data_IF_514069209724
#
_entry.id   IF_514069209724
#
_cell.length_a   1.000
_cell.length_b   1.000
_cell.length_c   1.000
_cell.angle_alpha   90.00
_cell.angle_beta   90.00
_cell.angle_gamma   90.00
#
_symmetry.space_group_name_H-M   'P 1'
#
loop_
_entity.id
_entity.type
_entity.pdbx_description
1 polymer ?
#
# COMPACT_ATOMS: atom_id res chain seq x y z
N UNK A 1 12.07 -10.75 -1.36
CA UNK A 1 11.75 -11.47 -0.70
C UNK A 1 12.50 -11.90 0.47
N UNK A 2 12.89 -11.72 1.36
CA UNK A 2 14.33 -12.30 2.59
C UNK A 2 13.53 -12.91 3.32
N UNK A 3 13.33 -14.18 3.84
CA UNK A 3 12.01 -14.73 4.96
C UNK A 3 13.24 -15.45 5.69
N UNK A 4 12.99 -15.12 7.27
CA UNK A 4 13.46 -16.52 7.83
C UNK A 4 12.84 -17.72 7.68
N UNK A 5 11.67 -17.58 7.56
CA UNK A 5 10.92 -18.83 7.77
C UNK A 5 10.74 -19.19 6.05
N UNK A 6 11.05 -20.20 5.93
CA UNK A 6 10.25 -21.54 4.33
C UNK A 6 8.93 -20.93 3.98
N UNK A 7 8.45 -21.41 5.26
CA UNK A 7 6.54 -21.34 4.92
C UNK A 7 5.93 -20.14 4.79
N UNK A 8 6.62 -19.21 5.76
CA UNK A 8 5.81 -17.44 5.21
C UNK A 8 6.52 -17.22 3.86
N UNK A 9 7.89 -17.52 3.08
CA UNK A 9 8.04 -17.51 1.72
C UNK A 9 7.04 -18.21 0.79
N UNK A 10 6.84 -19.00 1.20
CA UNK A 10 5.67 -19.90 -0.09
C UNK A 10 4.51 -19.29 0.41
N UNK A 11 4.06 -18.63 2.02
CA UNK A 11 2.53 -18.10 1.79
C UNK A 11 2.69 -16.73 1.09
N UNK A 12 4.12 -15.72 1.15
CA UNK A 12 3.53 -14.68 0.12
C UNK A 12 4.25 -15.13 -1.25
N UNK A 13 4.54 -16.11 -1.56
CA UNK A 13 5.06 -16.72 -3.00
C UNK A 13 3.50 -17.08 -3.45
N UNK A 14 2.41 -18.20 -2.89
CA UNK A 14 1.84 -17.98 -3.48
C UNK A 14 0.60 -17.20 -3.52
N UNK A 15 -0.17 -16.24 -2.27
CA UNK A 15 -0.05 -15.44 -2.43
C UNK A 15 -0.22 -14.29 -3.97
N UNK A 16 1.34 -14.27 -4.22
CA UNK A 16 1.68 -12.87 -5.44
C UNK A 16 1.02 -14.15 -6.58
N UNK A 17 1.41 -15.40 -6.88
CA UNK A 17 0.99 -15.93 -8.11
C UNK A 17 -0.70 -15.77 -8.22
N UNK A 18 -1.53 -16.07 -7.06
CA UNK A 18 -2.95 -15.95 -6.95
C UNK A 18 -3.15 -14.60 -7.67
N UNK A 19 -2.64 -13.65 -7.11
CA UNK A 19 -2.67 -12.09 -7.82
C UNK A 19 -1.62 -11.38 -8.62
N UNK A 20 -1.27 -12.39 -9.35
CA UNK A 20 -0.32 -11.73 -10.39
C UNK A 20 0.74 -10.92 -10.64
N UNK A 21 0.96 -10.81 -9.17
CA UNK A 21 2.37 -10.06 -8.47
C UNK A 21 3.65 -10.89 -9.07
N UNK A 22 4.17 -10.41 -9.60
CA UNK A 22 5.58 -10.26 -9.80
C UNK A 22 7.01 -10.47 -8.74
N UNK A 23 7.38 -12.13 -8.62
CA UNK A 23 8.63 -12.04 -7.35
C UNK A 23 10.19 -11.82 -8.14
N UNK A 24 11.06 -11.35 -8.16
CA UNK A 24 11.99 -11.33 -8.66
C UNK A 24 13.14 -12.30 -7.76
N UNK A 25 13.10 -12.49 -6.39
CA UNK A 25 13.87 -13.06 -5.90
C UNK A 25 13.43 -13.56 -4.34
N UNK A 26 13.38 -14.59 -4.23
CA UNK A 26 12.77 -15.26 -2.79
C UNK A 26 14.10 -16.03 -2.37
N UNK A 27 14.19 -15.56 -1.39
CA UNK A 27 15.38 -15.76 -0.47
C UNK A 27 15.23 -16.23 1.07
N UNK A 28 15.19 -17.45 1.38
CA UNK A 28 15.63 -18.09 2.53
C UNK A 28 16.32 -18.59 3.33
N UNK A 29 16.68 -17.24 4.03
CA UNK A 29 17.49 -17.32 5.27
C UNK A 29 17.78 -18.61 6.29
N UNK A 30 16.75 -18.77 6.57
CA UNK A 30 16.68 -20.01 7.89
C UNK A 30 17.60 -19.30 9.16
N UNK A 31 18.22 -19.58 9.75
CA UNK A 31 19.32 -19.62 10.94
C UNK A 31 19.92 -18.64 10.76
N UNK A 32 20.21 -18.37 9.41
CA UNK A 32 21.59 -16.86 9.50
C UNK A 32 23.15 -17.81 9.50
N UNK A 33 23.25 -18.83 9.09
CA UNK A 33 24.16 -19.13 9.98
C UNK A 33 25.39 -18.26 8.89
N UNK A 34 25.31 -18.06 8.17
CA UNK A 34 26.51 -17.34 6.80
C UNK A 34 26.21 -16.33 6.04
N UNK A 35 25.02 -16.09 6.34
CA UNK A 35 24.39 -14.62 5.50
C UNK A 35 23.29 -14.05 6.39
N UNK A 36 23.15 -13.10 6.61
CA UNK A 36 22.32 -12.24 7.11
C UNK A 36 21.09 -10.98 6.48
N UNK A 37 20.06 -10.37 6.92
CA UNK A 37 19.77 -9.22 6.15
C UNK A 37 20.34 -8.79 6.03
N UNK A 38 21.42 -8.05 6.74
CA UNK A 38 22.39 -6.58 6.17
C UNK A 38 22.89 -7.09 5.20
N UNK A 39 23.67 -8.27 4.35
CA UNK A 39 24.22 -8.66 3.72
C UNK A 39 23.38 -8.38 2.25
N UNK A 40 22.24 -9.33 2.21
CA UNK A 40 21.24 -9.09 1.37
C UNK A 40 20.95 -7.52 0.49
N UNK A 41 20.59 -6.69 1.75
CA UNK A 41 20.27 -5.44 1.54
C UNK A 41 20.37 -4.61 0.52
N UNK A 42 22.00 -4.46 0.29
CA UNK A 42 22.40 -4.13 -0.60
C UNK A 42 22.65 -4.68 -2.02
N UNK A 43 22.72 -5.67 -2.01
CA UNK A 43 22.47 -6.36 -3.22
C UNK A 43 21.60 -6.19 -4.04
N UNK A 44 19.85 -6.13 -3.17
CA UNK A 44 18.83 -6.32 -3.59
C UNK A 44 18.50 -4.74 -3.68
N UNK A 45 18.92 -3.67 -3.02
CA UNK A 45 19.05 -2.41 -3.26
C UNK A 45 19.38 -1.92 -4.59
N UNK A 46 20.83 -2.42 -4.82
CA UNK A 46 21.11 -1.96 -6.58
C UNK A 46 20.70 -3.46 -7.71
N UNK A 47 19.40 -3.91 -6.87
CA UNK A 47 19.19 -5.26 -8.80
C UNK A 47 18.02 -3.78 -9.13
N UNK A 48 17.95 -3.56 -10.50
CA UNK A 48 17.27 -2.97 -10.78
C UNK A 48 15.70 -3.63 -11.33
N UNK A 49 16.04 -5.15 -11.10
CA UNK A 49 14.26 -5.65 -10.95
C UNK A 49 13.64 -5.87 -9.91
N UNK A 50 14.13 -5.08 -8.92
CA UNK A 50 13.92 -5.33 -7.74
C UNK A 50 13.67 -4.31 -7.33
N UNK A 51 11.97 -3.98 -7.28
CA UNK A 51 11.05 -2.78 -7.21
C UNK A 51 10.48 -2.31 -5.24
N UNK A 52 10.79 -3.79 -4.57
CA UNK A 52 10.30 -3.64 -2.99
C UNK A 52 10.85 -4.32 -2.20
N UNK A 53 11.57 -4.46 -1.29
CA UNK A 53 12.16 -5.16 -0.62
C UNK A 53 11.08 -5.79 0.44
N UNK A 54 10.93 -7.24 0.71
CA UNK A 54 9.85 -7.48 1.20
C UNK A 54 11.08 -8.49 2.50
N UNK A 55 10.84 -7.96 4.02
CA UNK A 55 12.04 -8.91 5.26
C UNK A 55 10.51 -9.30 6.16
N UNK A 56 10.82 -10.80 6.85
CA UNK A 56 10.07 -11.62 6.97
C UNK A 56 11.19 -11.94 8.16
N UNK A 57 11.17 -11.57 9.75
CA UNK A 57 12.12 -11.64 10.86
C UNK A 57 11.42 -12.50 11.70
N UNK A 58 12.16 -13.26 12.51
CA UNK A 58 11.71 -14.07 13.62
C UNK A 58 12.68 -13.73 14.79
N UNK A 59 13.54 -13.12 14.82
CA UNK A 59 14.73 -12.28 15.57
C UNK A 59 16.07 -12.04 15.12
N UNK A 60 16.78 -11.56 15.79
CA UNK A 60 17.93 -10.80 15.31
C UNK A 60 18.58 -10.28 16.58
N UNK A 61 20.21 -11.58 16.15
CA UNK A 61 20.97 -11.74 17.04
C UNK A 61 22.40 -10.36 17.61
N UNK A 62 22.72 -9.60 16.12
CA UNK A 62 22.94 -8.47 15.76
C UNK A 62 22.42 -7.10 15.35
N UNK A 63 21.32 -6.87 15.71
CA UNK A 63 20.72 -6.13 15.05
C UNK A 63 21.30 -4.37 14.60
N UNK A 64 22.47 -4.17 15.35
CA UNK A 64 23.33 -2.88 14.46
C UNK A 64 23.53 -3.02 13.05
N UNK A 65 23.76 -3.87 12.34
CA UNK A 65 24.16 -4.06 11.04
C UNK A 65 23.17 -3.77 9.80
N UNK A 66 22.03 -4.30 10.56
CA UNK A 66 20.82 -4.43 9.75
C UNK A 66 20.61 -2.86 10.38
N UNK A 67 20.01 -2.54 11.09
CA UNK A 67 19.73 -1.13 11.06
C UNK A 67 20.10 -0.23 9.93
N UNK A 68 21.49 -0.14 10.11
CA UNK A 68 22.74 0.71 9.34
C UNK A 68 22.57 0.65 8.05
N UNK A 69 22.41 -0.47 7.58
CA UNK A 69 21.83 -1.20 6.04
C UNK A 69 20.22 -0.70 5.98
N UNK A 70 19.60 -0.98 6.59
CA UNK A 70 17.99 -0.12 6.52
C UNK A 70 18.20 1.33 6.35
N UNK A 71 18.78 1.90 7.06
CA UNK A 71 18.82 3.70 7.41
C UNK A 71 19.92 4.06 6.07
N UNK A 72 20.44 3.32 4.91
CA UNK A 72 21.15 3.61 4.02
C UNK A 72 20.20 3.20 2.65
N UNK A 73 19.63 2.29 2.88
CA UNK A 73 18.93 1.75 1.70
C UNK A 73 16.94 2.28 1.43
N UNK A 74 16.43 2.36 2.28
CA UNK A 74 15.64 2.93 2.81
C UNK A 74 15.07 4.31 1.86
N UNK A 75 16.22 5.03 1.99
CA UNK A 75 15.80 6.75 1.14
C UNK A 75 16.17 6.06 -0.65
N UNK A 76 16.19 4.90 -0.86
CA UNK A 76 16.74 4.63 -2.68
C UNK A 76 15.54 3.60 -2.73
N UNK A 77 15.47 2.63 -1.89
CA UNK A 77 14.38 1.82 -2.48
C UNK A 77 13.59 0.90 -0.87
N UNK A 78 12.18 0.85 -1.11
CA UNK A 78 11.24 0.82 -0.05
C UNK A 78 11.46 -0.37 0.24
N UNK A 79 11.53 -0.70 1.92
CA UNK A 79 11.14 -2.15 2.64
C UNK A 79 10.16 -2.30 3.52
N UNK A 80 9.25 -3.31 3.03
CA UNK A 80 8.44 -3.85 4.16
C UNK A 80 8.64 -4.69 4.93
N UNK A 81 8.34 -4.42 6.24
CA UNK A 81 9.00 -5.53 7.22
C UNK A 81 8.31 -6.15 8.15
N UNK A 82 8.02 -7.32 8.48
CA UNK A 82 6.97 -7.57 9.36
C UNK A 82 7.94 -8.39 10.43
N UNK A 83 7.47 -8.28 11.72
CA UNK A 83 8.19 -9.04 13.28
C UNK A 83 7.44 -9.93 13.18
N UNK A 84 7.97 -11.44 13.26
CA UNK A 84 7.12 -12.20 14.44
C UNK A 84 7.56 -12.59 15.45
N UNK A 85 6.41 -12.98 16.30
CA UNK A 85 6.44 -13.63 17.76
C UNK A 85 6.53 -12.26 18.52
N UNK A 86 5.47 -11.56 18.33
CA UNK A 86 4.37 -10.28 19.07
C UNK A 86 4.31 -10.37 20.55
N UNK A 87 3.44 -11.91 20.61
CA UNK A 87 2.83 -11.92 22.20
C UNK A 87 4.05 -13.00 22.61
N UNK A 88 3.61 -13.08 24.20
CA UNK A 88 4.20 -14.07 24.87
C UNK A 88 4.25 -15.59 24.62
N UNK A 89 3.44 -15.71 24.27
CA UNK A 89 2.77 -17.00 23.59
C UNK A 89 3.66 -17.69 22.70
N UNK A 90 3.91 -16.94 21.27
CA UNK A 90 4.42 -17.16 19.94
C UNK A 90 6.35 -16.42 20.23
N UNK A 91 6.23 -16.21 21.25
CA UNK A 91 7.61 -15.56 21.99
C UNK A 91 8.29 -16.87 21.95
N UNK A 92 7.71 -17.52 22.92
CA UNK A 92 8.01 -19.25 23.64
C UNK A 92 8.37 -20.13 22.38
N UNK A 93 7.52 -19.89 21.29
CA UNK A 93 7.61 -21.01 20.34
C UNK A 93 8.45 -20.08 18.90
N UNK A 94 8.91 -19.01 19.06
CA UNK A 94 9.98 -18.76 17.82
C UNK A 94 11.66 -19.05 18.55
N UNK A 95 11.57 -18.57 20.03
CA UNK A 95 12.67 -19.14 20.58
C UNK A 95 13.51 -20.84 20.48
N UNK A 96 11.75 -21.60 20.54
CA UNK A 96 12.49 -22.76 20.45
C UNK A 96 12.69 -23.47 18.97
N UNK A 97 12.38 -22.84 18.14
CA UNK A 97 12.35 -23.17 16.64
C UNK A 97 13.55 -22.62 16.35
N UNK A 98 13.93 -21.36 16.18
CA UNK A 98 14.96 -20.45 15.99
C UNK A 98 16.14 -20.70 16.73
N UNK A 99 16.28 -21.04 17.99
CA UNK A 99 17.38 -20.64 19.11
C UNK A 99 17.75 -19.34 19.20
N UNK A 100 17.56 -18.61 18.63
CA UNK A 100 17.41 -16.80 18.76
C UNK A 100 17.23 -16.20 19.80
N UNK A 101 17.66 -15.26 20.07
CA UNK A 101 17.27 -14.17 21.53
C UNK A 101 15.63 -13.75 20.93
N UNK A 102 14.65 -14.27 20.74
CA UNK A 102 14.01 -13.41 20.64
C UNK A 102 13.13 -11.93 21.35
N UNK A 103 14.16 -10.95 20.95
CA UNK A 103 13.93 -10.15 22.06
C UNK A 103 12.25 -9.22 21.28
N UNK A 104 12.11 -7.97 22.51
CA UNK A 104 10.71 -7.98 22.53
C UNK A 104 10.09 -6.95 20.86
N UNK A 105 9.20 -7.17 20.45
CA UNK A 105 9.05 -7.41 19.58
C UNK A 105 8.72 -5.54 19.33
N UNK A 106 8.18 -4.50 19.90
CA UNK A 106 7.77 -3.32 20.14
C UNK A 106 9.42 -2.32 19.90
N UNK A 107 10.78 -2.90 20.37
CA UNK A 107 12.27 -2.60 20.13
C UNK A 107 12.40 -2.84 19.00
N UNK A 108 11.93 -4.19 18.02
CA UNK A 108 11.99 -4.19 16.79
C UNK A 108 11.41 -3.80 15.52
N UNK A 109 9.72 -3.17 16.15
CA UNK A 109 9.29 -2.32 15.63
C UNK A 109 9.71 -0.95 15.67
N UNK A 110 10.04 -0.83 16.39
CA UNK A 110 10.36 0.84 16.53
C UNK A 110 11.76 1.04 15.97
N UNK A 111 12.55 0.19 15.98
CA UNK A 111 13.82 0.12 14.89
C UNK A 111 14.18 -0.08 13.88
N UNK A 112 13.13 -0.32 13.48
CA UNK A 112 12.82 -0.65 11.89
C UNK A 112 11.67 0.50 11.12
N UNK A 113 10.83 1.11 11.87
CA UNK A 113 10.51 2.04 11.47
C UNK A 113 11.53 3.36 12.01
N UNK A 114 12.04 3.66 12.77
CA UNK A 114 13.33 4.31 12.77
C UNK A 114 13.97 4.57 11.43
N UNK A 115 14.69 3.39 10.81
CA UNK A 115 15.63 3.12 9.93
C UNK A 115 15.24 3.39 8.79
N UNK A 116 13.32 3.43 8.68
CA UNK A 116 12.98 3.84 7.33
C UNK A 116 12.03 2.38 6.66
N UNK A 117 12.44 1.38 7.12
CA UNK A 117 11.22 0.36 6.98
C UNK A 117 9.62 0.50 7.08
N UNK A 118 8.67 0.48 6.46
CA UNK A 118 7.36 0.16 6.37
C UNK A 118 6.80 -0.88 6.93
N UNK A 119 6.73 -1.00 8.73
CA UNK A 119 6.21 -2.31 9.33
C UNK A 119 5.04 -2.27 9.85
N UNK A 120 4.69 -3.60 9.14
CA UNK A 120 3.15 -4.29 8.56
C UNK A 120 3.34 -5.34 9.90
N UNK A 121 1.86 -5.41 10.12
CA UNK A 121 0.98 -6.07 11.36
C UNK A 121 0.49 -7.69 11.13
N UNK A 122 0.00 -8.14 9.47
CA UNK A 122 -0.32 -9.11 8.90
C UNK A 122 0.60 -9.29 7.68
N UNK A 123 0.93 -10.74 7.37
CA UNK A 123 1.32 -11.61 6.36
C UNK A 123 0.83 -10.93 5.10
N UNK A 124 -0.57 -10.86 4.92
CA UNK A 124 -1.05 -10.09 4.09
C UNK A 124 -0.78 -8.71 3.49
N UNK A 125 -0.39 -7.96 4.33
CA UNK A 125 0.16 -6.76 4.06
C UNK A 125 1.74 -6.68 3.34
N UNK A 126 2.21 -7.38 3.96
CA UNK A 126 3.82 -7.77 3.10
C UNK A 126 3.41 -7.58 1.71
N UNK A 127 3.24 -8.65 0.46
CA UNK A 127 2.63 -8.19 -0.15
C UNK A 127 1.93 -6.89 -0.89
N UNK A 128 0.33 -6.85 -0.03
CA UNK A 128 -0.12 -5.16 -0.74
C UNK A 128 0.80 -4.08 -0.33
N UNK A 129 1.49 -3.98 0.45
CA UNK A 129 2.03 -3.08 0.98
C UNK A 129 3.79 -3.04 -0.16
N UNK A 130 3.75 -3.80 -0.57
CA UNK A 130 4.92 -3.98 -1.36
C UNK A 130 4.95 -3.94 -3.11
N UNK A 131 3.41 -4.35 -3.38
CA UNK A 131 2.91 -4.21 -4.55
C UNK A 131 2.72 -2.19 -4.94
N UNK A 132 1.94 -1.49 -3.51
CA UNK A 132 1.65 -0.52 -4.19
C UNK A 132 3.10 0.52 -4.23
N UNK A 133 3.81 0.24 -3.41
CA UNK A 133 5.49 1.00 -3.34
C UNK A 133 5.94 0.27 -4.54
N UNK A 134 6.21 -0.73 -5.29
CA UNK A 134 6.52 -0.89 -6.54
C UNK A 134 6.07 -0.24 -7.69
N UNK A 135 4.80 0.02 -7.26
CA UNK A 135 3.92 0.73 -8.39
C UNK A 135 3.87 2.30 -8.77
N UNK A 136 4.00 2.44 -7.55
CA UNK A 136 3.07 4.58 -7.46
C UNK A 136 4.22 5.16 -6.43
N UNK A 137 4.55 6.27 -7.40
CA UNK A 137 5.55 7.28 -6.77
C UNK A 137 4.97 7.33 -5.53
N UNK A 138 5.45 7.82 -4.27
CA UNK A 138 5.16 7.60 -3.08
C UNK A 138 4.54 9.00 -2.26
N UNK A 139 3.18 9.38 -1.99
CA UNK A 139 2.75 10.38 -1.78
C UNK A 139 2.99 10.65 0.04
N UNK A 140 3.02 11.44 0.72
CA UNK A 140 3.05 11.83 1.74
C UNK A 140 2.07 12.80 2.59
N UNK A 141 1.17 13.36 1.67
CA UNK A 141 -0.46 13.69 2.23
C UNK A 141 -1.03 12.62 3.01
N UNK A 142 -2.10 13.08 3.60
CA UNK A 142 -3.01 12.10 4.56
C UNK A 142 -4.27 12.07 4.31
N UNK A 143 -5.16 13.15 3.17
CA UNK A 143 -6.53 13.78 2.96
C UNK A 143 -6.44 12.86 1.90
N UNK A 144 -7.44 11.37 2.12
CA UNK A 144 -8.20 10.52 1.20
C UNK A 144 -9.34 10.83 0.67
N UNK A 145 -9.62 11.10 -0.58
CA UNK A 145 -10.59 10.77 -0.89
C UNK A 145 -11.38 9.76 -1.46
N UNK A 146 -12.30 9.30 -1.05
CA UNK A 146 -13.52 8.04 -1.48
C UNK A 146 -14.43 7.92 -1.99
N UNK A 147 -14.57 7.67 -3.39
CA UNK A 147 -15.63 7.55 -4.40
C UNK A 147 -15.90 6.10 -4.56
N UNK A 148 -17.30 5.77 -4.88
CA UNK A 148 -18.25 4.38 -4.98
C UNK A 148 -19.67 4.71 -5.49
N UNK A 149 -19.76 3.39 -6.15
CA UNK A 149 -21.58 3.30 -6.57
C UNK A 149 -21.85 2.54 -5.62
N UNK A 150 -21.85 2.48 -4.63
CA UNK A 150 -22.69 1.91 -3.18
C UNK A 150 -22.43 2.40 -1.87
N UNK A 151 -22.98 2.99 -1.04
CA UNK A 151 -22.97 3.79 0.10
C UNK A 151 -22.32 2.77 1.37
N UNK A 152 -22.66 1.47 1.61
CA UNK A 152 -22.14 0.45 2.44
C UNK A 152 -20.38 0.24 2.39
N UNK A 153 -19.89 -0.13 1.05
CA UNK A 153 -18.67 -0.05 0.81
C UNK A 153 -17.67 1.20 1.19
N UNK A 154 -18.41 2.57 0.78
CA UNK A 154 -17.86 3.95 0.78
C UNK A 154 -17.56 3.84 2.51
N UNK A 155 -18.11 3.55 3.51
CA UNK A 155 -18.86 3.84 5.16
C UNK A 155 -17.16 2.32 5.15
N UNK A 156 -17.76 1.24 5.17
CA UNK A 156 -16.09 0.42 5.14
C UNK A 156 -14.50 1.26 4.70
N UNK A 157 -14.45 1.56 3.54
CA UNK A 157 -13.29 2.38 3.46
C UNK A 157 -12.87 3.64 4.30
N UNK A 158 -14.13 4.45 4.91
CA UNK A 158 -13.89 5.76 5.56
C UNK A 158 -13.79 5.00 7.00
N UNK A 159 -14.12 4.00 7.82
CA UNK A 159 -13.79 3.09 8.71
C UNK A 159 -12.38 3.09 8.59
N UNK A 160 -12.07 2.46 7.49
CA UNK A 160 -10.27 1.99 7.55
C UNK A 160 -9.66 2.71 7.49
N UNK A 161 -9.74 4.17 6.72
CA UNK A 161 -8.94 5.52 6.85
C UNK A 161 -8.79 6.09 7.91
N UNK A 162 -10.28 6.11 8.88
CA UNK A 162 -9.83 6.30 10.32
C UNK A 162 -8.90 5.62 11.21
N UNK A 163 -8.96 4.21 11.03
CA UNK A 163 -8.57 3.04 11.96
C UNK A 163 -7.11 3.40 11.20
N UNK A 164 -6.40 3.80 9.97
CA UNK A 164 -4.87 3.95 9.48
C UNK A 164 -4.37 5.11 9.82
N UNK A 165 -5.31 6.27 10.54
CA UNK A 165 -4.62 7.37 10.71
C UNK A 165 -4.74 8.63 9.74
N UNK A 166 -5.53 8.26 8.40
CA UNK A 166 -5.47 9.43 7.56
C UNK A 166 -6.46 9.92 7.94
N UNK A 167 -6.84 10.60 7.15
CA UNK A 167 -7.95 12.06 7.05
C UNK A 167 -9.01 12.03 6.13
N UNK A 168 -10.44 11.90 5.99
CA UNK A 168 -11.14 12.00 4.89
C UNK A 168 -10.98 13.85 4.46
N UNK A 169 -10.36 13.57 3.19
CA UNK A 169 -10.27 14.94 2.43
C UNK A 169 -11.35 15.87 2.54
N UNK A 170 -11.56 17.31 3.10
CA UNK A 170 -12.37 18.02 3.00
C UNK A 170 -12.19 18.77 1.72
N UNK A 171 -13.13 18.46 0.91
CA UNK A 171 -13.26 19.22 0.09
C UNK A 171 -13.64 20.79 -0.46
N UNK A 172 -12.91 21.29 -1.01
CA UNK A 172 -13.05 22.86 -1.01
C UNK A 172 -14.26 23.25 -1.95
N UNK A 173 -14.87 24.42 -1.66
CA UNK A 173 -16.34 24.79 -1.53
C UNK A 173 -16.29 24.58 -3.61
N UNK A 174 -15.35 24.86 -4.22
CA UNK A 174 -15.84 25.03 -5.57
C UNK A 174 -15.83 23.61 -5.63
N UNK A 175 -14.98 22.56 -5.66
CA UNK A 175 -15.23 21.26 -5.89
C UNK A 175 -16.73 20.60 -5.60
N UNK A 176 -16.78 21.12 -4.02
CA UNK A 176 -18.20 20.78 -3.72
C UNK A 176 -19.29 21.36 -4.70
N UNK A 177 -19.06 22.66 -4.81
CA UNK A 177 -20.39 23.04 -5.74
C UNK A 177 -20.09 22.68 -7.22
N UNK A 178 -19.11 21.73 -8.11
CA UNK A 178 -18.96 21.39 -8.89
C UNK A 178 -19.81 19.90 -9.01
N UNK A 179 -19.47 19.25 -7.95
CA UNK A 179 -20.21 18.18 -7.49
C UNK A 179 -21.38 17.92 -7.29
N UNK A 180 -22.24 19.00 -6.68
CA UNK A 180 -23.50 19.25 -6.50
C UNK A 180 -24.20 19.87 -7.35
N UNK A 181 -23.55 20.11 -8.73
CA UNK A 181 -24.20 20.52 -10.25
C UNK A 181 -24.31 19.32 -11.28
N UNK A 182 -22.94 18.28 -10.78
CA UNK A 182 -22.55 17.08 -11.58
C UNK A 182 -23.56 16.16 -11.53
N UNK A 183 -23.76 15.81 -9.99
CA UNK A 183 -24.51 14.44 -9.69
C UNK A 183 -25.60 14.85 -8.91
N UNK A 184 -26.89 13.70 -9.33
CA UNK A 184 -27.79 13.85 -9.37
C UNK A 184 -28.33 14.15 -7.54
N UNK A 185 -29.44 14.94 -7.26
CA UNK A 185 -29.82 14.84 -5.20
C UNK A 185 -29.69 14.07 -5.10
N UNK A 186 -30.10 12.48 -5.19
CA UNK A 186 -29.85 11.54 -4.53
C UNK A 186 -28.43 10.42 -4.44
N UNK A 187 -27.67 11.52 -4.71
CA UNK A 187 -26.38 10.61 -4.69
C UNK A 187 -25.96 11.65 -3.35
N UNK A 188 -25.05 11.04 -2.78
CA UNK A 188 -23.80 11.23 -1.68
C UNK A 188 -22.91 12.26 -2.75
N UNK A 189 -23.05 13.54 -2.54
CA UNK A 189 -21.98 14.55 -3.41
C UNK A 189 -20.88 15.04 -2.46
N UNK A 190 -20.52 14.92 -0.65
CA UNK A 190 -19.50 14.59 -0.10
C UNK A 190 -18.81 13.80 0.34
N UNK A 191 -17.51 13.57 0.94
CA UNK A 191 -16.35 12.56 0.88
C UNK A 191 -16.92 11.72 2.00
N UNK A 192 -17.11 10.57 1.65
CA UNK A 192 -16.94 9.41 0.39
C UNK A 192 -18.16 10.54 -0.25
N UNK A 193 -17.89 10.17 -1.53
CA UNK A 193 -19.08 10.35 -3.00
C UNK A 193 -19.53 9.07 -3.19
N UNK A 194 -20.77 9.06 -3.02
CA UNK A 194 -21.44 7.57 -3.43
C UNK A 194 -22.37 8.48 -5.01
N UNK A 195 -21.84 7.87 -6.31
CA UNK A 195 -22.62 7.72 -7.23
C UNK A 195 -23.53 7.19 -7.83
N UNK A 196 -24.41 6.18 -7.23
CA UNK A 196 -24.90 5.11 -7.37
C UNK A 196 -26.31 5.40 -8.37
N UNK A 197 -26.68 6.60 -8.72
CA UNK A 197 -27.41 7.08 -10.13
C UNK A 197 -27.11 7.71 -11.15
N UNK A 198 -25.85 7.98 -10.95
CA UNK A 198 -25.01 8.04 -11.82
C UNK A 198 -23.96 7.76 -12.59
N UNK A 199 -25.02 7.00 -13.64
CA UNK A 199 -23.65 5.66 -14.03
C UNK A 199 -23.35 5.92 -15.63
N UNK A 200 -23.09 7.27 -15.91
CA UNK A 200 -22.60 7.33 -17.30
C UNK A 200 -21.04 7.54 -17.40
N UNK A 201 -20.10 7.72 -18.34
CA UNK A 201 -18.93 7.43 -18.14
C UNK A 201 -18.39 8.95 -18.14
N UNK A 202 -19.20 9.36 -18.77
CA UNK A 202 -18.87 10.70 -18.42
C UNK A 202 -18.75 11.56 -17.07
N UNK A 203 -20.02 10.83 -16.08
CA UNK A 203 -20.03 12.01 -15.23
C UNK A 203 -19.26 11.12 -13.99
N UNK A 204 -18.58 9.23 -14.48
CA UNK A 204 -17.54 9.40 -13.49
C UNK A 204 -16.20 9.41 -13.80
N UNK A 205 -15.65 9.96 -15.02
CA UNK A 205 -14.48 10.54 -15.63
C UNK A 205 -14.52 11.70 -15.10
N UNK A 206 -15.89 12.70 -15.18
CA UNK A 206 -15.92 13.93 -14.76
C UNK A 206 -15.42 14.58 -13.21
N UNK A 207 -16.19 13.29 -12.08
CA UNK A 207 -16.33 13.46 -10.57
C UNK A 207 -14.43 13.19 -10.82
N UNK A 208 -14.32 12.02 -10.80
CA UNK A 208 -12.68 11.68 -10.79
C UNK A 208 -11.92 13.14 -10.89
N UNK A 209 -11.93 13.44 -12.07
CA UNK A 209 -11.16 14.74 -12.38
C UNK A 209 -11.18 15.84 -11.48
N UNK A 210 -12.56 16.08 -10.69
CA UNK A 210 -12.66 16.97 -9.93
C UNK A 210 -12.40 16.94 -8.63
N UNK A 211 -12.28 15.25 -8.25
CA UNK A 211 -11.76 15.44 -7.05
C UNK A 211 -10.30 15.19 -6.85
N UNK A 212 -9.54 14.78 -8.15
CA UNK A 212 -8.27 14.79 -8.06
C UNK A 212 -7.58 15.96 -8.30
N UNK A 213 -8.32 17.44 -8.90
CA UNK A 213 -8.10 18.46 -9.30
C UNK A 213 -7.99 19.56 -7.78
N UNK A 214 -9.01 18.99 -6.68
CA UNK A 214 -8.94 19.63 -5.68
C UNK A 214 -7.62 19.52 -4.53
N UNK A 215 -7.42 20.72 -4.34
CA UNK A 215 -6.41 20.99 -3.49
C UNK A 215 -5.76 20.23 -2.03
N UNK A 216 -7.39 19.66 -1.49
CA UNK A 216 -7.22 18.96 -0.18
C UNK A 216 -7.72 17.83 -0.57
N UNK A 217 -7.12 17.33 -1.69
CA UNK A 217 -7.35 15.61 -1.72
C UNK A 217 -5.93 15.64 -2.40
N UNK A 218 -5.14 14.31 -1.39
CA UNK A 218 -3.82 13.49 -1.73
C UNK A 218 -3.87 12.53 -2.02
N UNK A 219 -5.02 12.08 -2.05
CA UNK A 219 -5.45 10.34 -2.68
C UNK A 219 -6.56 10.02 -2.86
N UNK A 220 -7.03 9.27 -4.18
CA UNK A 220 -8.10 9.21 -4.04
C UNK A 220 -8.31 7.30 -4.61
N UNK A 221 -9.29 6.58 -3.67
CA UNK A 221 -9.69 5.29 -3.37
C UNK A 221 -11.01 5.21 -4.03
N UNK A 222 -11.11 4.35 -5.07
CA UNK A 222 -12.35 3.63 -5.42
C UNK A 222 -12.61 3.06 -5.78
N UNK A 223 -14.01 2.59 -5.21
CA UNK A 223 -14.94 1.04 -4.89
C UNK A 223 -15.79 0.61 -5.82
N UNK A 224 -15.06 -0.46 -6.55
CA UNK A 224 -15.97 -1.04 -7.74
C UNK A 224 -16.80 -2.47 -6.97
N UNK A 225 -17.70 -2.74 -7.24
CA UNK A 225 -18.04 -4.10 -7.27
C UNK A 225 -18.55 -4.53 -8.85
N UNK A 226 -18.02 -5.66 -9.29
CA UNK A 226 -18.59 -5.49 -10.63
C UNK A 226 -19.88 -6.00 -10.54
N UNK A 227 -20.57 -5.17 -11.51
CA UNK A 227 -21.81 -5.09 -11.99
C UNK A 227 -22.23 -5.10 -13.96
N UNK A 228 -22.84 -5.51 -13.95
CA UNK A 228 -23.56 -5.45 -15.54
C UNK A 228 -23.17 -3.88 -15.93
N UNK A 229 -23.57 -2.77 -15.24
CA UNK A 229 -23.65 -1.27 -15.46
C UNK A 229 -22.33 -0.40 -15.59
N UNK A 230 -21.49 -1.15 -14.37
CA UNK A 230 -20.05 -0.78 -14.38
C UNK A 230 -18.91 -1.76 -13.81
N UNK A 231 -18.33 -2.01 -14.82
CA UNK A 231 -17.55 -2.68 -14.92
C UNK A 231 -15.88 -2.35 -14.30
N UNK A 232 -14.63 -2.85 -14.06
CA UNK A 232 -13.36 -2.42 -14.07
C UNK A 232 -12.94 -2.16 -16.00
N UNK A 233 -13.66 -2.63 -16.47
CA UNK A 233 -13.68 -2.50 -18.15
C UNK A 233 -13.80 -1.06 -18.84
N UNK A 234 -14.94 -0.52 -18.04
CA UNK A 234 -15.57 0.78 -18.58
C UNK A 234 -14.80 1.77 -17.11
N UNK A 235 -14.67 1.64 -16.80
CA UNK A 235 -13.86 2.87 -15.75
C UNK A 235 -12.22 2.97 -15.79
N UNK A 236 -11.73 1.61 -16.57
CA UNK A 236 -10.41 2.11 -17.15
C UNK A 236 -9.34 3.30 -17.79
N UNK A 237 -10.66 3.41 -19.10
CA UNK A 237 -9.52 4.08 -19.60
C UNK A 237 -10.21 5.81 -19.27
N UNK A 238 -11.11 5.74 -18.60
CA UNK A 238 -11.67 6.88 -17.65
C UNK A 238 -10.02 7.17 -16.89
N UNK A 239 -9.90 6.12 -16.06
CA UNK A 239 -9.07 6.44 -14.75
C UNK A 239 -7.80 6.51 -15.33
N UNK A 240 -7.06 6.06 -16.25
CA UNK A 240 -6.34 6.14 -17.10
C UNK A 240 -5.93 7.84 -17.29
N UNK A 241 -6.78 7.92 -17.82
CA UNK A 241 -6.38 9.81 -19.20
C UNK A 241 -6.18 10.17 -17.52
N UNK A 242 -7.13 10.41 -16.27
CA UNK A 242 -6.74 10.83 -14.75
C UNK A 242 -5.74 10.62 -14.03
N UNK A 243 -5.30 9.44 -14.11
CA UNK A 243 -3.57 9.21 -14.06
C UNK A 243 -2.78 10.06 -14.57
N UNK A 244 -2.64 10.18 -16.08
CA UNK A 244 -2.00 11.01 -16.88
C UNK A 244 -1.89 12.43 -16.85
N UNK A 245 -2.99 13.19 -16.19
CA UNK A 245 -3.09 14.39 -15.70
C UNK A 245 -3.05 14.53 -14.24
N UNK A 246 -2.80 13.83 -13.29
CA UNK A 246 -2.94 13.78 -12.01
C UNK A 246 -1.64 12.93 -11.41
N UNK A 247 -0.75 13.88 -10.58
CA UNK A 247 0.31 12.88 -9.79
C UNK A 247 0.23 12.36 -8.60
N UNK A 248 -1.28 12.49 -8.00
CA UNK A 248 -2.07 11.92 -6.70
C UNK A 248 -2.08 10.45 -7.28
N UNK A 249 -1.81 9.47 -5.70
CA UNK A 249 -1.94 7.95 -6.15
C UNK A 249 -3.96 8.03 -6.37
N UNK A 250 -4.10 6.73 -7.22
CA UNK A 250 -5.31 6.38 -7.72
C UNK A 250 -5.57 4.77 -7.07
N UNK A 251 -5.94 4.25 -5.79
CA UNK A 251 -6.06 2.77 -6.17
C UNK A 251 -7.53 2.57 -6.32
N UNK A 252 -7.89 1.12 -6.66
CA UNK A 252 -8.98 0.91 -6.89
C UNK A 252 -9.52 -0.31 -5.71
N UNK A 253 -10.15 -0.27 -5.38
CA UNK A 253 -10.48 -1.43 -4.18
C UNK A 253 -11.80 -2.22 -5.13
N UNK A 254 -11.69 -3.48 -5.75
CA UNK A 254 -12.90 -3.97 -6.91
C UNK A 254 -12.49 -5.75 -6.34
N UNK A 255 -14.07 -6.19 -6.36
CA UNK A 255 -14.68 -7.03 -6.13
C UNK A 255 -15.47 -7.66 -7.27
N UNK A 256 -15.30 -9.06 -7.56
CA UNK A 256 -16.25 -9.94 -8.14
C UNK A 256 -16.44 -11.22 -8.17
N UNK A 257 -17.08 -12.32 -8.45
CA UNK A 257 -16.64 -13.44 -8.58
C UNK A 257 -15.42 -13.78 -9.66
N UNK A 258 -14.93 -14.63 -9.41
CA UNK A 258 -13.73 -15.22 -9.95
C UNK A 258 -14.40 -15.44 -11.35
N UNK A 259 -12.66 -14.86 -12.36
CA UNK A 259 -13.41 -15.14 -13.66
C UNK A 259 -13.32 -13.99 -14.56
N UNK A 260 -14.11 -12.80 -14.00
CA UNK A 260 -15.24 -11.80 -14.30
C UNK A 260 -14.00 -10.27 -15.06
N UNK A 261 -12.92 -10.12 -13.68
CA UNK A 261 -12.03 -8.83 -13.99
C UNK A 261 -10.87 -9.23 -13.72
N UNK A 262 -9.68 -10.04 -13.94
CA UNK A 262 -8.85 -10.30 -13.61
C UNK A 262 -8.09 -9.93 -14.97
N UNK A 263 -8.51 -9.96 -16.49
CA UNK A 263 -8.03 -9.01 -16.60
C UNK A 263 -7.79 -7.90 -16.79
N UNK A 264 -8.97 -6.92 -16.53
CA UNK A 264 -9.01 -5.82 -16.14
C UNK A 264 -7.95 -5.03 -15.32
N UNK A 265 -7.82 -6.23 -14.18
CA UNK A 265 -7.38 -5.79 -12.75
C UNK A 265 -5.36 -5.53 -13.40
N UNK A 266 -5.16 -7.26 -14.43
CA UNK A 266 -4.22 -7.14 -15.00
C UNK A 266 -3.57 -5.92 -15.49
N UNK A 267 -4.81 -5.18 -16.61
CA UNK A 267 -4.28 -4.32 -17.30
C UNK A 267 -4.13 -2.67 -16.84
N UNK A 268 -5.20 -2.95 -15.55
CA UNK A 268 -4.96 -1.54 -14.50
C UNK A 268 -3.46 -1.54 -13.66
N UNK A 269 -3.16 -2.46 -12.83
CA UNK A 269 -1.74 -2.62 -12.48
C UNK A 269 -0.99 -2.61 -13.65
N UNK A 270 -0.57 -3.16 -14.41
CA UNK A 270 0.27 -2.83 -15.56
C UNK A 270 0.44 -1.32 -16.13
N UNK A 271 -0.72 -0.69 -15.90
CA UNK A 271 -0.48 0.80 -16.12
C UNK A 271 -0.49 1.79 -14.56
N UNK A 272 -0.29 0.74 -13.67
CA UNK A 272 0.02 1.57 -12.15
C UNK A 272 -1.21 2.05 -11.66
N UNK A 273 -2.39 1.10 -11.48
CA UNK A 273 -3.03 1.17 -10.99
C UNK A 273 -3.50 0.38 -10.11
N UNK A 274 -3.13 0.40 -8.62
CA UNK A 274 -3.33 -1.13 -7.97
C UNK A 274 -4.45 -0.90 -7.82
N UNK A 275 -4.82 -2.22 -7.63
CA UNK A 275 -6.34 -2.90 -7.49
C UNK A 275 -6.08 -3.46 -5.83
N UNK A 276 -7.25 -3.79 -5.24
CA UNK A 276 -7.29 -4.62 -4.23
C UNK A 276 -8.47 -5.20 -4.12
N UNK A 277 -8.81 -6.24 -3.50
CA UNK A 277 -9.96 -6.93 -3.15
C UNK A 277 -11.21 -6.78 -2.34
N UNK A 278 -10.41 -5.89 -1.09
CA UNK A 278 -11.45 -5.40 0.48
C UNK A 278 -11.12 -4.02 0.45
N UNK A 279 -11.85 -3.24 1.46
CA UNK A 279 -11.77 -1.73 1.78
C UNK A 279 -10.38 -1.88 2.92
N UNK A 280 -10.25 -3.23 3.49
CA UNK A 280 -8.90 -3.20 4.53
C UNK A 280 -7.78 -3.01 3.90
N UNK A 281 -7.73 -3.98 3.16
CA UNK A 281 -6.48 -3.99 1.76
C UNK A 281 -5.71 -3.05 1.25
N UNK A 282 -7.00 -2.18 0.65
CA UNK A 282 -6.92 -1.37 -0.08
C UNK A 282 -5.88 -0.07 1.14
N UNK A 283 -6.47 0.51 1.82
CA UNK A 283 -6.28 1.66 2.91
C UNK A 283 -5.06 0.84 3.46
N UNK A 284 -4.78 -0.30 4.12
CA UNK A 284 -3.59 -0.42 4.44
C UNK A 284 -2.49 -0.27 3.29
N UNK A 285 -2.61 -1.02 2.35
CA UNK A 285 -1.20 -0.24 1.38
C UNK A 285 -1.60 0.96 1.10
N UNK A 286 -2.43 1.99 0.92
CA UNK A 286 -2.27 3.09 0.89
C UNK A 286 -1.42 3.79 2.13
N UNK A 287 -1.91 3.74 2.88
CA UNK A 287 -1.45 4.03 4.74
C UNK A 287 0.26 3.34 4.46
N UNK A 288 0.43 2.41 3.73
CA UNK A 288 2.22 1.81 3.56
C UNK A 288 2.87 3.25 2.80
N UNK A 289 2.30 3.56 1.46
CA UNK A 289 2.79 4.08 0.54
C UNK A 289 2.86 5.39 1.11
N UNK A 290 2.30 6.37 1.97
CA UNK A 290 1.77 7.31 2.79
C UNK A 290 2.82 7.13 4.01
N UNK A 291 3.13 6.10 4.77
CA UNK A 291 4.30 6.28 5.53
C UNK A 291 5.78 6.14 5.25
N UNK A 292 5.76 5.43 3.88
CA UNK A 292 7.13 5.74 3.41
C UNK A 292 7.24 6.82 2.40
N UNK A 293 6.18 7.74 1.96
CA UNK A 293 6.44 8.90 1.59
C UNK A 293 6.96 9.92 2.93
N UNK A 294 6.07 9.81 4.14
CA UNK A 294 6.70 10.55 5.15
C UNK A 294 8.51 10.24 5.27
N UNK A 295 8.64 9.47 5.13
CA UNK A 295 9.95 8.87 5.45
C UNK A 295 10.79 9.50 4.11
N UNK A 296 10.72 9.33 3.36
CA UNK A 296 11.31 9.92 2.02
C UNK A 296 11.72 11.35 2.04
N UNK A 297 10.78 12.55 2.91
CA UNK A 297 10.37 13.67 2.80
C UNK A 297 11.26 14.01 4.08
N UNK A 298 11.17 13.37 5.43
CA UNK A 298 12.54 13.30 6.67
C UNK A 298 13.63 13.33 5.91
N UNK A 299 14.28 12.44 5.02
CA UNK A 299 15.62 12.10 4.47
C UNK A 299 15.79 13.12 3.96
N UNK A 300 14.93 13.91 2.60
CA UNK A 300 15.33 14.48 2.24
C UNK A 300 15.72 16.47 3.32
N UNK A 301 14.53 16.58 3.82
CA UNK A 301 14.45 17.64 4.91
C UNK A 301 15.96 18.00 6.15
N UNK A 302 16.36 16.32 6.43
CA UNK A 302 17.66 16.34 7.19
C UNK A 302 18.81 16.79 6.79
N UNK A 303 18.89 16.35 4.89
CA UNK A 303 19.76 17.02 4.31
C UNK A 303 20.13 18.45 3.74
N UNK A 304 19.18 18.99 3.91
CA UNK A 304 19.05 20.36 3.49
C UNK A 304 19.57 20.96 4.99
N UNK A 305 19.26 20.67 5.68
CA UNK A 305 19.90 20.86 7.17
C UNK A 305 21.52 20.79 7.32
N UNK A 306 21.81 19.70 7.03
CA UNK A 306 23.68 19.48 7.33
C UNK A 306 24.40 20.26 6.23
N UNK A 307 23.79 20.96 5.45
CA UNK A 307 24.07 21.55 4.49
C UNK A 307 24.26 22.93 4.38
N UNK A 308 23.37 23.31 5.40
CA UNK A 308 23.26 25.01 5.72
C UNK A 308 23.58 25.35 7.09
#
# INVERSE_FOLDING_TARGET
VVSQSGGVSHLVAYQALDEGVGLGKVIGLGNRCNVDFADLLPYLADDPETGCIILFMEGQDEPRPLFRALKEITPRKPVVAMKAGKYAVSLKAAQSHTGSLAGRSEIYEAALRQAGAVVVQEPQELLDVAKILSMVTPSAGRNVAVMSFQAGPGILLTDEVARQGLTMAAFSSKTQGDLNRLLPPLTIRTNPVDMAFARTEEAFEETVRLILSDENVDALVIFLLHHPFMTPGRIKAPVLRQKERSRKPILLCANSPRGLIEKEVEELEASGIPVYSFPDRTIRALAGLIRYGEVLRQTRGGAERMTR
#
